data_IF_188317544235
#
_entry.id   IF_188317544235
#
_cell.length_a   1.000
_cell.length_b   1.000
_cell.length_c   1.000
_cell.angle_alpha   90.00
_cell.angle_beta   90.00
_cell.angle_gamma   90.00
#
_symmetry.space_group_name_H-M   'P 1'
#
loop_
_entity.id
_entity.type
_entity.pdbx_description
1 polymer ?
#
# COMPACT_ATOMS: atom_id res chain seq x y z
N UNK A 1 -2.96 -23.35 -4.13
CA UNK A 1 -4.34 -24.06 -3.04
C UNK A 1 -5.37 -22.55 -3.82
N UNK A 2 -6.38 -23.81 -3.01
CA UNK A 2 -7.74 -23.05 -3.49
C UNK A 2 -8.19 -22.65 -2.26
N UNK A 3 -8.52 -21.37 -2.35
CA UNK A 3 -9.12 -20.56 -1.06
C UNK A 3 -10.77 -20.32 -1.09
N UNK A 4 -11.70 -21.20 -0.75
CA UNK A 4 -13.24 -21.17 -1.03
C UNK A 4 -13.62 -20.26 0.09
N UNK A 5 -14.42 -19.20 -0.43
CA UNK A 5 -15.31 -18.10 0.10
C UNK A 5 -16.61 -18.43 0.02
N UNK A 6 -17.56 -18.64 0.99
CA UNK A 6 -18.98 -18.73 1.13
C UNK A 6 -19.16 -16.97 0.72
N UNK A 7 -20.88 -17.12 0.26
CA UNK A 7 -21.01 -15.24 -0.43
C UNK A 7 -22.32 -16.23 -0.28
N UNK A 8 -23.24 -15.05 0.67
CA UNK A 8 -24.76 -15.00 0.74
C UNK A 8 -25.45 -15.35 -1.25
N UNK A 9 -26.57 -15.89 -1.32
CA UNK A 9 -27.10 -15.67 -2.38
C UNK A 9 -27.95 -14.31 -2.95
N UNK A 10 -28.06 -13.72 -2.36
CA UNK A 10 -28.06 -12.24 -2.29
C UNK A 10 -27.14 -11.43 -2.97
N UNK A 11 -25.70 -11.60 -2.13
CA UNK A 11 -24.62 -11.33 -2.73
C UNK A 11 -23.93 -11.66 -4.06
N UNK A 12 -24.33 -13.03 -4.19
CA UNK A 12 -24.22 -13.04 -5.81
C UNK A 12 -24.66 -12.60 -6.55
N UNK A 13 -25.96 -12.49 -6.57
CA UNK A 13 -26.96 -11.99 -7.51
C UNK A 13 -26.06 -10.11 -7.96
N UNK A 14 -26.26 -9.51 -6.72
CA UNK A 14 -25.34 -8.24 -6.97
C UNK A 14 -24.31 -8.20 -7.86
N UNK A 15 -23.03 -9.25 -7.67
CA UNK A 15 -21.94 -9.19 -8.26
C UNK A 15 -22.52 -9.63 -9.53
N UNK A 16 -23.45 -10.89 -9.73
CA UNK A 16 -23.02 -11.24 -11.59
C UNK A 16 -23.77 -9.65 -12.64
N UNK A 17 -24.87 -8.53 -11.66
CA UNK A 17 -25.28 -7.58 -12.17
C UNK A 17 -23.72 -6.83 -12.43
N UNK A 18 -23.41 -6.54 -11.29
CA UNK A 18 -22.05 -5.60 -11.15
C UNK A 18 -20.93 -6.13 -12.50
N UNK A 19 -20.82 -7.35 -12.21
CA UNK A 19 -20.15 -8.42 -13.50
C UNK A 19 -20.51 -8.21 -15.09
N UNK A 20 -21.76 -7.92 -15.46
CA UNK A 20 -21.98 -7.81 -16.63
C UNK A 20 -22.01 -5.86 -16.74
N UNK A 21 -21.82 -5.26 -15.98
CA UNK A 21 -22.11 -3.83 -16.09
C UNK A 21 -20.31 -3.62 -16.46
N UNK A 22 -19.28 -4.56 -15.81
CA UNK A 22 -17.92 -4.28 -16.13
C UNK A 22 -17.18 -4.73 -16.96
N UNK A 23 -17.88 -5.61 -17.71
CA UNK A 23 -17.93 -6.90 -18.66
C UNK A 23 -16.92 -7.73 -17.96
N UNK A 24 -16.82 -8.07 -16.89
CA UNK A 24 -15.78 -8.97 -16.19
C UNK A 24 -16.16 -10.01 -15.82
N UNK A 25 -15.61 -11.29 -15.44
CA UNK A 25 -16.01 -12.15 -15.02
C UNK A 25 -16.23 -12.41 -13.27
N UNK A 26 -17.07 -12.63 -12.82
CA UNK A 26 -17.48 -12.46 -11.02
C UNK A 26 -16.07 -12.63 -10.06
N UNK A 27 -15.33 -13.83 -10.97
CA UNK A 27 -14.25 -13.90 -9.92
C UNK A 27 -12.79 -12.85 -10.21
N UNK A 28 -13.29 -12.65 -11.24
CA UNK A 28 -12.26 -11.08 -11.74
C UNK A 28 -12.51 -9.53 -10.85
N UNK A 29 -13.90 -9.56 -10.55
CA UNK A 29 -14.38 -8.70 -9.68
C UNK A 29 -14.36 -8.39 -8.12
N UNK A 30 -14.24 -10.25 -7.92
CA UNK A 30 -13.74 -10.26 -6.38
C UNK A 30 -12.50 -10.25 -6.16
N UNK A 31 -11.53 -10.33 -7.30
CA UNK A 31 -9.85 -10.22 -6.77
C UNK A 31 -9.89 -9.06 -7.34
N UNK A 32 -10.24 -7.72 -8.14
CA UNK A 32 -9.99 -6.51 -8.14
C UNK A 32 -10.86 -5.65 -6.50
N UNK A 33 -11.90 -6.25 -5.93
CA UNK A 33 -12.72 -5.74 -4.97
C UNK A 33 -11.75 -5.84 -3.56
N UNK A 34 -11.33 -7.16 -3.74
CA UNK A 34 -10.23 -7.50 -2.59
C UNK A 34 -9.13 -6.80 -2.47
N UNK A 35 -8.53 -6.77 -3.60
CA UNK A 35 -7.05 -5.98 -4.22
C UNK A 35 -7.25 -4.34 -3.86
N UNK A 36 -8.24 -3.72 -3.70
CA UNK A 36 -8.58 -2.07 -3.74
C UNK A 36 -8.64 -2.14 -2.23
N UNK A 37 -9.66 -3.37 -1.53
CA UNK A 37 -10.00 -3.11 -0.04
C UNK A 37 -8.69 -3.61 0.36
N UNK A 38 -7.40 -4.15 0.62
CA UNK A 38 -6.29 -4.50 1.21
C UNK A 38 -5.49 -3.04 0.91
N UNK A 39 -5.99 -2.15 -0.64
CA UNK A 39 -4.73 -1.36 -0.35
C UNK A 39 -4.92 -0.19 0.03
N UNK A 40 -6.79 0.01 0.26
CA UNK A 40 -6.95 0.98 1.00
C UNK A 40 -7.06 1.29 2.03
N UNK A 41 -7.10 -0.37 2.74
CA UNK A 41 -6.73 -0.41 4.41
C UNK A 41 -5.64 -0.06 4.74
N UNK A 42 -4.68 -0.27 4.07
CA UNK A 42 -3.04 0.50 4.06
C UNK A 42 -2.36 1.52 4.13
N UNK A 43 -3.49 2.02 3.07
CA UNK A 43 -3.27 3.73 3.22
C UNK A 43 -4.18 4.05 4.39
N UNK A 44 -5.52 3.90 5.22
CA UNK A 44 -6.15 3.90 6.11
C UNK A 44 -5.29 3.97 7.27
N UNK A 45 -4.33 2.27 7.05
CA UNK A 45 -3.54 2.48 8.31
C UNK A 45 -2.11 3.43 8.46
N UNK A 46 -1.98 4.21 7.51
CA UNK A 46 -0.75 5.19 7.42
C UNK A 46 -1.46 6.31 7.98
N UNK A 47 -2.63 6.62 7.45
CA UNK A 47 -3.52 7.90 8.03
C UNK A 47 -4.01 8.40 9.18
N UNK A 48 -3.75 6.61 9.80
CA UNK A 48 -4.54 6.80 11.57
C UNK A 48 -3.10 6.81 12.29
N UNK A 49 -2.04 6.66 11.88
CA UNK A 49 -0.95 6.87 12.39
C UNK A 49 -0.90 8.64 12.99
N UNK A 50 -0.18 8.80 14.75
CA UNK A 50 -0.46 9.88 15.03
C UNK A 50 1.36 10.18 14.12
N UNK A 51 1.49 12.18 14.13
CA UNK A 51 2.17 12.64 13.27
C UNK A 51 4.00 11.68 13.97
N UNK A 52 4.11 11.26 15.30
CA UNK A 52 5.49 11.06 15.85
C UNK A 52 5.42 10.08 14.72
N UNK A 53 4.58 8.81 15.09
CA UNK A 53 4.93 7.27 14.29
C UNK A 53 4.76 7.71 12.98
N UNK A 54 4.17 8.77 12.12
CA UNK A 54 4.66 9.22 11.11
C UNK A 54 6.04 9.68 10.48
N UNK A 55 6.44 10.42 11.34
CA UNK A 55 8.13 10.99 11.35
C UNK A 55 8.97 9.51 11.74
N UNK A 56 8.62 8.77 12.53
CA UNK A 56 9.69 7.81 12.78
C UNK A 56 9.70 6.92 11.81
N UNK A 57 8.40 6.43 10.30
CA UNK A 57 8.26 5.74 9.55
C UNK A 57 8.90 6.32 8.56
N UNK A 58 8.73 7.74 8.44
CA UNK A 58 9.75 8.52 7.33
C UNK A 58 11.40 8.55 7.61
N UNK A 59 11.73 8.06 8.59
CA UNK A 59 13.35 7.82 9.43
C UNK A 59 13.83 6.74 9.01
N UNK A 60 12.98 5.72 9.19
CA UNK A 60 12.65 4.16 9.09
C UNK A 60 13.21 3.95 7.05
N UNK A 61 12.62 5.00 6.16
CA UNK A 61 12.51 4.99 5.06
C UNK A 61 13.38 5.50 4.49
N UNK A 62 13.90 6.40 5.17
CA UNK A 62 15.25 6.74 4.68
C UNK A 62 16.21 6.31 4.98
N UNK A 63 16.84 5.73 5.89
CA UNK A 63 17.58 4.70 6.37
C UNK A 63 17.51 3.46 5.51
N UNK A 64 16.68 3.04 4.86
CA UNK A 64 16.69 1.67 3.70
C UNK A 64 16.78 2.24 2.42
N UNK A 65 16.90 3.62 2.29
CA UNK A 65 17.30 4.56 1.07
C UNK A 65 18.75 4.17 1.19
N UNK A 66 18.98 4.48 2.25
CA UNK A 66 20.56 5.26 2.29
C UNK A 66 21.97 4.00 2.32
N UNK A 67 22.55 4.37 1.36
CA UNK A 67 23.32 3.85 1.02
C UNK A 67 24.62 3.38 1.59
N UNK A 68 24.81 2.14 2.52
CA UNK A 68 26.10 3.12 3.54
C UNK A 68 27.04 2.02 3.02
N UNK A 69 27.71 2.22 2.28
CA UNK A 69 28.74 2.17 1.37
C UNK A 69 29.06 3.41 0.89
N UNK A 70 28.00 4.79 0.31
CA UNK A 70 28.49 6.06 0.13
C UNK A 70 29.18 7.09 1.04
N UNK A 71 30.04 7.45 1.31
CA UNK A 71 30.92 8.05 2.16
C UNK A 71 31.74 9.22 1.83
N UNK A 72 30.82 10.16 2.41
CA UNK A 72 31.25 11.68 1.62
C UNK A 72 32.57 11.40 3.56
N UNK A 73 33.77 12.53 2.41
CA UNK A 73 34.21 12.97 3.40
C UNK A 73 34.32 14.71 4.16
N UNK A 74 35.15 14.55 5.41
CA UNK A 74 34.94 15.54 6.44
C UNK A 74 34.69 17.19 5.56
N UNK A 75 35.64 17.40 4.81
CA UNK A 75 35.99 18.69 4.02
C UNK A 75 34.64 18.71 3.13
N UNK A 76 33.96 18.01 2.17
CA UNK A 76 33.10 17.76 1.21
C UNK A 76 31.44 17.58 2.16
N UNK A 77 31.68 17.60 3.22
CA UNK A 77 30.36 17.78 4.19
C UNK A 77 30.12 19.21 4.76
N UNK A 78 31.41 19.52 5.09
CA UNK A 78 31.24 21.15 5.94
C UNK A 78 31.09 22.20 4.74
N UNK A 79 31.67 21.90 3.36
CA UNK A 79 30.98 22.52 2.23
C UNK A 79 29.85 22.64 2.23
N UNK A 80 29.27 21.43 1.98
CA UNK A 80 27.79 20.97 1.63
C UNK A 80 26.66 22.52 2.94
N UNK A 81 26.96 22.21 4.31
CA UNK A 81 26.48 22.79 5.18
C UNK A 81 26.51 24.40 5.35
N UNK A 82 27.50 24.74 4.63
CA UNK A 82 27.95 26.19 3.97
C UNK A 82 27.36 27.48 2.78
N UNK A 83 26.43 26.49 1.64
CA UNK A 83 25.54 26.87 0.99
C UNK A 83 24.02 27.22 1.59
#
# INVERSE_FOLDING_TARGET
MKKLIEVDKSLVTKLKILSAFENLSVKALMEKAIKEFVSKKELERIDNLSEEEKEDLGLLFLMQQADNEDFATEEAFFKALDE
#
